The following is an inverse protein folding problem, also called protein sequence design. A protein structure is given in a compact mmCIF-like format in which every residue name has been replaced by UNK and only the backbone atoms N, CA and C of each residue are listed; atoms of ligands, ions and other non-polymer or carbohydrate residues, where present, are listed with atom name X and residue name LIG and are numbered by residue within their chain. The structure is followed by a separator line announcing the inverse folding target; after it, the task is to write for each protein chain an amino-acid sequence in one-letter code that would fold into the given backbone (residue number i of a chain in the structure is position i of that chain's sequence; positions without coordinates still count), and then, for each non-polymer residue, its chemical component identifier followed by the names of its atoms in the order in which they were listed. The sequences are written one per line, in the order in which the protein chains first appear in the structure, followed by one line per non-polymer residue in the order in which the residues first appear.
data_IF_522677022986
#
_entry.id   IF_522677022986
#
_cell.length_a   1.000
_cell.length_b   1.000
_cell.length_c   1.000
_cell.angle_alpha   90.00
_cell.angle_beta   90.00
_cell.angle_gamma   90.00
#
_symmetry.space_group_name_H-M   'P 1'
#
loop_
_entity.id
_entity.type
_entity.pdbx_description
1 polymer ?
#
# COMPACT_ATOMS: atom_id res chain seq x y z
N UNK A 1 20.52 -22.52 34.05
CA UNK A 1 18.78 -22.38 34.48
C UNK A 1 17.90 -22.71 33.54
N UNK A 2 16.56 -23.08 33.82
CA UNK A 2 15.59 -23.67 32.89
C UNK A 2 14.25 -23.32 34.07
N UNK A 3 13.54 -22.96 32.92
CA UNK A 3 11.97 -22.14 33.22
C UNK A 3 11.51 -23.33 33.13
N UNK A 4 9.93 -23.77 33.85
CA UNK A 4 9.10 -24.51 33.75
C UNK A 4 8.23 -24.13 33.25
N UNK A 5 7.29 -24.30 32.64
CA UNK A 5 6.28 -23.61 31.40
C UNK A 5 5.20 -23.97 32.59
N UNK A 6 5.06 -24.93 32.70
CA UNK A 6 3.69 -25.58 33.94
C UNK A 6 3.48 -24.98 35.04
N UNK A 7 4.43 -23.64 35.46
CA UNK A 7 4.71 -23.09 36.86
C UNK A 7 4.54 -21.49 36.32
N UNK A 8 4.12 -21.36 34.80
CA UNK A 8 3.80 -19.62 34.59
C UNK A 8 3.35 -19.13 35.75
N UNK A 9 3.30 -17.65 35.54
CA UNK A 9 2.13 -17.22 36.17
C UNK A 9 1.20 -16.87 35.32
N UNK A 10 -0.22 -16.67 35.54
CA UNK A 10 -1.33 -16.34 34.76
C UNK A 10 -0.97 -14.71 34.32
N UNK A 11 -1.17 -14.46 33.09
CA UNK A 11 -1.00 -13.18 32.20
C UNK A 11 -1.43 -11.87 33.13
N UNK A 12 -0.66 -11.11 33.62
CA UNK A 12 -0.83 -9.77 34.22
C UNK A 12 -1.78 -8.59 34.14
N UNK A 13 -2.12 -9.01 32.41
CA UNK A 13 -2.97 -8.07 31.97
C UNK A 13 -4.46 -8.49 31.17
N UNK A 14 -4.83 -9.97 31.39
CA UNK A 14 -6.08 -10.82 31.41
C UNK A 14 -6.34 -11.62 32.16
N UNK A 15 -5.36 -12.10 32.79
CA UNK A 15 -5.63 -13.50 33.58
C UNK A 15 -4.97 -15.15 32.73
N UNK A 16 -5.30 -14.58 31.47
CA UNK A 16 -5.25 -15.87 30.47
C UNK A 16 -3.98 -16.66 30.99
N UNK A 17 -4.01 -17.46 30.02
CA UNK A 17 -2.38 -18.73 29.87
C UNK A 17 -1.55 -18.04 29.06
N UNK A 18 0.07 -17.86 29.17
CA UNK A 18 0.92 -17.57 28.89
C UNK A 18 1.76 -18.58 28.26
N UNK A 19 2.46 -18.58 27.25
CA UNK A 19 3.12 -19.28 26.88
C UNK A 19 4.45 -18.74 25.96
N UNK A 20 5.44 -19.65 26.14
CA UNK A 20 6.94 -19.38 25.32
C UNK A 20 6.75 -19.33 23.50
N UNK A 21 7.15 -18.01 23.49
CA UNK A 21 7.31 -17.85 22.19
C UNK A 21 8.45 -17.59 21.61
N UNK A 22 8.56 -18.32 20.56
CA UNK A 22 10.05 -17.72 19.88
C UNK A 22 9.86 -17.41 18.27
N UNK A 23 10.57 -16.34 18.16
CA UNK A 23 11.00 -15.62 16.68
C UNK A 23 12.50 -16.41 16.23
N UNK A 24 12.64 -16.99 15.35
CA UNK A 24 13.55 -17.10 14.55
C UNK A 24 14.38 -16.66 14.31
N UNK A 25 15.56 -16.20 14.47
CA UNK A 25 16.59 -14.97 13.73
C UNK A 25 17.08 -15.20 12.67
N UNK A 26 16.78 -16.21 12.57
CA UNK A 26 17.67 -17.42 11.14
C UNK A 26 16.67 -18.16 9.97
N UNK A 27 15.61 -18.44 10.31
CA UNK A 27 14.50 -18.41 9.29
C UNK A 27 13.15 -17.42 9.39
N UNK A 28 13.32 -17.17 10.23
CA UNK A 28 11.37 -16.27 10.48
C UNK A 28 10.86 -16.44 11.09
N UNK A 29 10.99 -18.35 11.80
CA UNK A 29 9.55 -19.13 12.11
C UNK A 29 8.99 -18.67 13.37
N UNK A 30 8.24 -18.23 13.37
CA UNK A 30 7.30 -18.02 14.95
C UNK A 30 6.67 -19.32 15.52
N UNK A 31 7.17 -19.49 16.92
CA UNK A 31 6.44 -20.87 17.21
C UNK A 31 6.08 -20.58 19.14
N UNK A 32 4.91 -21.25 18.90
CA UNK A 32 4.11 -21.18 20.38
C UNK A 32 4.40 -22.06 20.73
N UNK A 33 5.23 -22.31 21.92
CA UNK A 33 5.30 -23.34 22.66
C UNK A 33 4.43 -23.80 23.21
N UNK A 34 3.36 -24.74 23.11
CA UNK A 34 2.51 -25.29 23.54
C UNK A 34 2.49 -26.41 25.24
N UNK A 35 3.24 -27.72 24.39
CA UNK A 35 3.90 -29.20 25.07
C UNK A 35 4.82 -28.95 25.40
N UNK A 36 5.56 -27.77 25.72
CA UNK A 36 6.80 -28.10 26.50
C UNK A 36 6.77 -27.26 27.90
N UNK A 37 7.82 -28.52 28.79
CA UNK A 37 7.43 -28.64 30.08
C UNK A 37 8.77 -28.05 31.07
N UNK A 38 10.04 -27.61 29.82
CA UNK A 38 10.51 -26.67 30.58
C UNK A 38 11.22 -25.88 29.48
N UNK A 39 11.95 -25.22 29.20
CA UNK A 39 12.78 -24.29 28.30
C UNK A 39 14.32 -23.94 29.18
N UNK A 40 15.39 -24.11 28.42
CA UNK A 40 16.22 -22.92 28.95
C UNK A 40 16.58 -21.54 28.49
N UNK A 41 17.51 -20.90 28.76
CA UNK A 41 17.53 -19.34 28.29
C UNK A 41 17.38 -18.99 26.73
N UNK A 42 17.18 -20.15 26.18
CA UNK A 42 17.44 -20.34 24.56
C UNK A 42 16.47 -21.65 24.47
N UNK A 43 15.89 -21.60 23.17
CA UNK A 43 14.70 -22.97 23.05
C UNK A 43 15.29 -22.62 21.55
N UNK A 44 15.74 -24.21 20.86
CA UNK A 44 15.87 -24.45 19.55
C UNK A 44 14.30 -23.98 18.40
N UNK A 45 14.89 -23.62 17.69
CA UNK A 45 13.88 -23.27 16.14
C UNK A 45 13.42 -24.72 15.88
N UNK A 46 12.13 -24.98 15.85
CA UNK A 46 12.10 -26.22 15.67
C UNK A 46 12.03 -26.70 14.01
N UNK A 47 12.05 -25.71 13.34
CA UNK A 47 12.14 -25.66 12.01
C UNK A 47 13.38 -25.99 11.22
N UNK A 48 14.34 -25.25 12.19
CA UNK A 48 15.94 -25.17 11.42
C UNK A 48 16.54 -25.72 12.56
N UNK A 49 16.46 -25.43 14.53
CA UNK A 49 17.09 -25.90 14.83
C UNK A 49 17.95 -24.48 15.72
N UNK A 50 18.21 -23.57 14.84
CA UNK A 50 18.44 -22.71 15.88
C UNK A 50 18.22 -22.02 17.25
N UNK A 51 19.13 -21.83 17.79
CA UNK A 51 18.85 -21.33 19.39
C UNK A 51 18.45 -20.63 19.25
N UNK A 52 17.24 -19.41 19.95
CA UNK A 52 16.72 -18.45 19.92
C UNK A 52 16.09 -17.90 21.08
N UNK A 53 16.38 -16.60 21.69
CA UNK A 53 15.52 -16.50 23.17
C UNK A 53 14.14 -16.60 22.27
N UNK A 54 13.38 -16.22 23.71
CA UNK A 54 12.14 -16.52 23.98
C UNK A 54 11.66 -15.30 24.80
N UNK A 55 9.82 -15.44 24.48
CA UNK A 55 9.23 -14.53 25.29
C UNK A 55 8.10 -15.13 25.87
N UNK A 56 7.15 -14.82 26.90
CA UNK A 56 5.72 -15.07 26.65
C UNK A 56 5.18 -14.67 26.26
N UNK A 57 3.85 -15.38 25.40
CA UNK A 57 2.70 -14.42 24.97
C UNK A 57 0.96 -15.04 25.94
N UNK A 58 0.65 -13.99 25.81
CA UNK A 58 -0.88 -14.89 26.09
C UNK A 58 -1.53 -14.92 25.23
N UNK A 59 -2.49 -15.96 25.10
CA UNK A 59 -3.46 -16.98 24.22
C UNK A 59 -4.42 -16.01 23.81
N UNK A 60 -5.03 -15.71 25.44
CA UNK A 60 -6.45 -14.53 24.93
C UNK A 60 -6.10 -13.21 24.54
N UNK A 61 -5.29 -12.21 25.63
CA UNK A 61 -4.69 -10.70 24.90
C UNK A 61 -3.16 -10.37 23.83
N UNK A 62 -2.78 -11.82 23.84
CA UNK A 62 -1.60 -11.40 23.09
C UNK A 62 -0.66 -10.34 23.32
N UNK A 63 -0.57 -9.57 24.55
CA UNK A 63 0.42 -9.15 25.43
C UNK A 63 1.55 -10.35 25.47
N UNK A 64 2.96 -9.56 25.78
CA UNK A 64 3.67 -10.22 25.24
C UNK A 64 4.96 -9.89 26.87
N UNK A 65 5.38 -11.18 26.97
CA UNK A 65 6.27 -10.46 28.68
C UNK A 65 7.54 -11.17 28.34
N UNK A 66 8.47 -10.43 29.35
CA UNK A 66 9.90 -11.10 29.42
C UNK A 66 9.97 -12.88 30.37
N UNK A 67 10.73 -13.60 29.57
CA UNK A 67 10.63 -14.76 30.56
C UNK A 67 11.19 -14.50 32.20
N UNK A 68 10.31 -15.06 33.03
CA UNK A 68 10.86 -14.87 34.66
C UNK A 68 12.35 -15.14 34.79
N UNK A 69 12.75 -14.44 35.51
CA UNK A 69 14.23 -15.10 36.70
C UNK A 69 15.46 -14.61 35.64
N UNK A 70 15.01 -13.81 34.26
CA UNK A 70 15.94 -13.09 33.41
C UNK A 70 16.83 -12.05 34.09
N UNK A 71 18.48 -12.08 34.27
CA UNK A 71 18.70 -10.68 34.45
C UNK A 71 18.82 -9.78 33.19
N UNK A 72 18.15 -8.71 33.92
CA UNK A 72 18.23 -7.16 32.78
C UNK A 72 19.10 -7.03 32.45
N UNK A 73 20.63 -7.50 32.37
CA UNK A 73 21.70 -7.08 31.65
C UNK A 73 21.92 -8.44 30.64
N UNK A 74 20.98 -9.03 30.29
CA UNK A 74 20.55 -10.54 28.84
C UNK A 74 19.47 -10.45 28.53
N UNK A 75 18.69 -9.48 28.84
CA UNK A 75 17.44 -9.21 28.26
C UNK A 75 17.76 -7.82 27.08
N UNK A 76 17.97 -8.21 25.52
CA UNK A 76 18.21 -8.31 23.96
C UNK A 76 17.33 -6.69 24.18
N UNK A 77 17.75 -5.23 24.53
CA UNK A 77 16.52 -4.90 24.44
C UNK A 77 15.42 -4.82 23.37
N UNK A 78 14.36 -4.85 23.43
CA UNK A 78 13.13 -5.23 23.09
C UNK A 78 13.50 -3.46 22.23
N UNK A 79 13.07 -2.63 21.03
CA UNK A 79 13.57 -1.18 21.23
C UNK A 79 12.17 -1.01 21.54
N UNK A 80 12.54 0.31 22.90
CA UNK A 80 11.60 0.22 23.18
C UNK A 80 10.55 0.23 22.69
N UNK A 81 8.79 -0.23 23.04
CA UNK A 81 8.03 -0.23 22.77
C UNK A 81 7.79 1.22 21.87
N UNK A 82 7.05 1.22 20.73
CA UNK A 82 7.10 2.74 20.19
C UNK A 82 6.13 2.96 20.79
N UNK A 83 6.05 4.03 21.32
CA UNK A 83 4.55 4.89 21.35
C UNK A 83 3.87 4.95 20.34
N UNK A 84 2.70 4.19 20.25
CA UNK A 84 1.64 3.72 19.46
C UNK A 84 2.39 4.81 18.38
N UNK A 85 2.96 4.53 16.94
CA UNK A 85 3.27 5.49 15.85
C UNK A 85 2.60 6.45 15.75
N UNK A 86 1.70 7.49 16.10
CA UNK A 86 1.10 8.20 15.23
C UNK A 86 1.27 7.81 14.20
N UNK A 87 0.53 7.12 13.29
CA UNK A 87 0.26 6.98 12.40
C UNK A 87 0.94 8.20 11.48
N UNK A 88 1.84 8.45 10.92
CA UNK A 88 3.11 9.67 11.15
C UNK A 88 1.71 10.50 10.23
N UNK A 89 1.19 11.94 10.58
CA UNK A 89 -0.11 12.72 9.89
C UNK A 89 -0.03 11.88 8.16
N UNK A 90 -0.89 11.63 7.43
CA UNK A 90 -0.73 11.29 6.02
C UNK A 90 -0.49 12.65 5.74
N UNK A 91 0.17 13.03 4.68
CA UNK A 91 1.00 14.14 3.84
C UNK A 91 -0.11 14.79 3.70
N UNK A 92 -0.67 16.27 4.10
CA UNK A 92 -1.87 16.88 3.16
C UNK A 92 -1.40 17.20 1.97
N UNK A 93 -1.49 16.38 1.25
CA UNK A 93 -1.40 16.45 0.09
C UNK A 93 -1.90 15.24 -0.99
N UNK A 94 -2.35 15.55 -2.10
CA UNK A 94 -2.63 14.20 -2.96
C UNK A 94 -1.54 13.06 -3.44
N UNK A 95 -2.39 12.06 -2.65
CA UNK A 95 -1.73 10.56 -3.06
C UNK A 95 -0.82 10.93 -4.81
N UNK A 96 0.25 10.16 -4.82
CA UNK A 96 0.96 9.88 -6.41
C UNK A 96 0.83 8.73 -6.72
N UNK A 97 0.27 8.88 -8.39
CA UNK A 97 -0.37 7.36 -9.00
C UNK A 97 0.88 7.01 -9.27
N UNK A 98 1.31 5.53 -9.42
CA UNK A 98 2.30 4.80 -9.98
C UNK A 98 2.79 4.89 -11.51
N UNK A 99 3.96 4.88 -12.04
CA UNK A 99 4.24 4.89 -12.98
C UNK A 99 4.11 3.49 -13.57
N UNK A 100 3.35 2.70 -14.51
CA UNK A 100 3.80 1.63 -15.46
C UNK A 100 4.98 0.68 -15.09
N UNK A 101 5.09 -0.18 -14.88
CA UNK A 101 6.48 -0.67 -14.40
C UNK A 101 7.27 -0.14 -13.40
N UNK A 102 7.13 1.03 -12.56
CA UNK A 102 8.01 1.07 -11.36
C UNK A 102 7.69 0.38 -10.61
N UNK A 103 8.78 0.05 -9.42
CA UNK A 103 8.59 -1.39 -8.47
C UNK A 103 8.98 -0.26 -7.71
N UNK A 104 7.79 -0.04 -6.39
CA UNK A 104 7.94 0.63 -5.42
C UNK A 104 9.11 0.12 -4.67
N UNK A 105 10.29 0.72 -3.89
CA UNK A 105 11.22 -0.40 -3.06
C UNK A 105 10.41 -0.96 -1.99
N UNK A 106 9.31 0.37 -1.51
CA UNK A 106 8.91 0.06 0.12
C UNK A 106 8.00 -1.56 -0.72
N UNK A 107 7.47 -1.76 -1.10
CA UNK A 107 6.90 -2.82 -1.98
C UNK A 107 7.31 -4.12 -1.29
N UNK A 108 8.60 -4.37 -1.66
CA UNK A 108 9.86 -5.00 -0.70
C UNK A 108 9.35 -5.29 0.47
N UNK A 109 9.51 -4.23 1.31
CA UNK A 109 9.65 -4.34 2.73
C UNK A 109 8.04 -4.86 3.25
N UNK A 110 6.98 -4.43 2.56
CA UNK A 110 5.70 -4.83 2.73
C UNK A 110 5.31 -6.28 2.64
N UNK A 111 5.54 -6.82 1.48
CA UNK A 111 5.27 -7.97 0.86
C UNK A 111 6.25 -9.24 1.77
N UNK A 112 7.51 -8.89 1.99
CA UNK A 112 8.32 -9.70 3.51
C UNK A 112 7.77 -9.61 4.79
N UNK A 113 6.48 -8.95 4.97
CA UNK A 113 5.52 -9.49 6.01
C UNK A 113 4.68 -10.78 5.80
N UNK A 114 4.59 -10.86 4.69
CA UNK A 114 3.63 -12.17 4.23
C UNK A 114 4.56 -13.26 4.38
N UNK A 115 3.80 -14.52 5.06
CA UNK A 115 4.58 -15.88 5.38
C UNK A 115 4.49 -16.70 4.09
N UNK A 116 6.06 -16.98 3.85
CA UNK A 116 6.07 -17.65 3.14
C UNK A 116 6.18 -17.06 1.45
N UNK A 117 7.23 -15.79 1.66
CA UNK A 117 7.58 -14.64 0.74
C UNK A 117 9.18 -14.42 1.70
N UNK A 118 10.28 -14.74 1.15
CA UNK A 118 11.89 -14.34 0.88
C UNK A 118 11.72 -13.43 0.11
N UNK A 119 13.14 -12.51 0.07
CA UNK A 119 13.44 -11.74 -0.82
C UNK A 119 13.53 -12.09 -2.22
N UNK A 120 13.88 -13.29 -2.44
CA UNK A 120 13.84 -13.31 -4.43
C UNK A 120 12.40 -13.40 -4.69
N UNK A 121 11.22 -14.20 -3.54
CA UNK A 121 9.76 -14.49 -4.10
C UNK A 121 9.32 -13.26 -4.14
N UNK A 122 9.07 -12.71 -3.17
CA UNK A 122 8.85 -10.89 -3.37
C UNK A 122 9.33 -10.01 -4.45
N UNK A 123 10.44 -10.07 -4.99
CA UNK A 123 11.20 -9.48 -6.22
C UNK A 123 10.64 -9.94 -7.44
N UNK A 124 10.09 -11.44 -7.28
CA UNK A 124 9.61 -12.27 -8.77
C UNK A 124 7.91 -11.72 -8.86
N UNK A 125 7.69 -11.67 -7.34
CA UNK A 125 6.08 -11.26 -7.28
C UNK A 125 6.02 -9.71 -8.10
N UNK A 126 6.90 -8.96 -7.72
CA UNK A 126 6.78 -7.67 -7.64
C UNK A 126 6.34 -7.43 -8.95
N UNK A 127 8.08 -7.77 -9.71
CA UNK A 127 8.58 -8.07 -11.08
C UNK A 127 7.28 -8.49 -12.13
N UNK A 128 6.19 -9.23 -11.53
CA UNK A 128 5.07 -9.39 -12.29
C UNK A 128 3.32 -8.40 -11.61
N UNK A 129 3.50 -7.68 -11.15
CA UNK A 129 2.83 -6.82 -10.70
C UNK A 129 2.07 -6.78 -9.20
N UNK A 130 2.94 -7.84 -8.59
CA UNK A 130 2.49 -8.32 -7.25
C UNK A 130 3.15 -7.54 -6.10
N UNK A 131 3.31 -6.31 -6.36
CA UNK A 131 3.39 -5.36 -5.42
C UNK A 131 3.10 -4.76 -4.02
N UNK A 132 1.82 -5.27 -3.85
CA UNK A 132 1.14 -5.27 -2.77
C UNK A 132 0.21 -6.68 -1.53
N UNK A 133 0.60 -6.53 -0.81
CA UNK A 133 -0.16 -8.02 -0.02
C UNK A 133 -1.56 -8.08 -0.55
N UNK A 134 -2.52 -7.10 -0.62
CA UNK A 134 -3.71 -7.27 -0.90
C UNK A 134 -3.74 -7.95 -3.01
N UNK A 135 -2.85 -7.53 -3.65
CA UNK A 135 -2.98 -7.94 -5.07
C UNK A 135 -2.63 -9.56 -5.27
N UNK A 136 -1.68 -10.11 -3.96
CA UNK A 136 -1.84 -11.07 -3.77
C UNK A 136 -2.83 -11.97 -2.93
N UNK A 137 -3.14 -11.39 -2.05
CA UNK A 137 -4.32 -12.13 -1.16
C UNK A 137 -5.83 -12.23 -2.41
N UNK A 138 -5.58 -11.51 -3.79
CA UNK A 138 -6.69 -11.28 -4.91
C UNK A 138 -6.51 -12.10 -6.11
N UNK A 139 -5.53 -12.69 -5.76
CA UNK A 139 -4.69 -13.66 -6.80
C UNK A 139 -5.19 -14.85 -6.60
N UNK A 140 -5.51 -15.60 -7.84
CA UNK A 140 -5.62 -17.41 -7.50
C UNK A 140 -4.21 -18.49 -7.06
N UNK A 141 -4.25 -19.15 -6.31
CA UNK A 141 -3.56 -19.92 -5.89
C UNK A 141 -2.89 -20.46 -7.14
N UNK A 142 -3.05 -21.16 -7.83
CA UNK A 142 -2.57 -21.42 -9.62
C UNK A 142 -2.06 -20.51 -10.17
N UNK A 143 -1.97 -19.00 -10.29
CA UNK A 143 -1.37 -18.18 -10.60
C UNK A 143 -0.13 -18.02 -10.03
N UNK A 144 -0.32 -17.89 -8.88
CA UNK A 144 1.10 -17.81 -7.80
C UNK A 144 2.08 -18.60 -7.85
N UNK A 145 1.41 -19.87 -7.94
CA UNK A 145 2.30 -21.54 -8.12
C UNK A 145 2.86 -21.36 -9.71
N UNK A 146 2.31 -20.49 -10.48
CA UNK A 146 3.28 -20.90 -11.85
C UNK A 146 4.34 -19.98 -11.86
N UNK A 147 4.93 -19.16 -11.02
CA UNK A 147 5.71 -18.28 -10.90
C UNK A 147 6.94 -19.15 -10.35
N UNK A 148 8.05 -19.54 -10.78
CA UNK A 148 8.68 -20.79 -11.16
C UNK A 148 9.69 -20.26 -9.48
N UNK A 149 9.60 -18.87 -8.74
CA UNK A 149 10.54 -18.31 -7.85
C UNK A 149 9.67 -18.77 -6.48
N UNK A 150 8.41 -18.97 -6.79
CA UNK A 150 7.04 -18.88 -6.09
C UNK A 150 7.03 -20.60 -5.41
N UNK A 151 6.56 -21.25 -6.83
CA UNK A 151 6.23 -22.62 -6.97
C UNK A 151 4.80 -22.93 -5.56
N UNK A 152 4.49 -24.39 -5.83
CA UNK A 152 3.26 -24.81 -5.05
C UNK A 152 2.82 -24.11 -3.81
N UNK A 153 4.26 -24.71 -3.23
CA UNK A 153 3.76 -24.65 -1.42
C UNK A 153 4.25 -23.27 -1.14
N UNK A 154 5.10 -22.47 -1.55
CA UNK A 154 4.94 -20.92 -0.93
C UNK A 154 3.69 -20.30 -1.32
N UNK A 155 3.21 -20.45 -2.53
CA UNK A 155 1.84 -20.31 -3.23
C UNK A 155 0.83 -20.30 -2.17
N UNK A 156 0.30 -21.47 -1.69
CA UNK A 156 -0.41 -22.34 -0.34
C UNK A 156 -0.58 -21.40 1.16
N UNK A 157 1.02 -21.41 1.15
CA UNK A 157 1.44 -20.42 2.36
C UNK A 157 1.06 -19.04 2.39
N UNK A 158 1.44 -18.42 1.27
CA UNK A 158 0.74 -16.99 1.21
C UNK A 158 -0.48 -16.69 1.25
N UNK A 159 -1.62 -17.61 0.56
CA UNK A 159 -2.99 -17.58 0.40
C UNK A 159 -3.43 -18.11 2.08
N UNK A 160 -2.95 -18.88 2.92
CA UNK A 160 -3.31 -19.51 3.81
C UNK A 160 -2.33 -18.40 5.03
N UNK A 161 -1.68 -17.57 5.05
CA UNK A 161 -1.35 -16.48 5.28
C UNK A 161 -2.45 -15.60 5.68
N UNK A 162 -2.83 -14.98 4.24
CA UNK A 162 -4.10 -13.66 4.43
C UNK A 162 -5.45 -14.56 4.99
N UNK A 163 -5.66 -15.66 5.57
CA UNK A 163 -6.91 -15.99 5.98
C UNK A 163 -6.70 -16.64 7.18
N UNK A 164 -5.44 -16.68 7.81
CA UNK A 164 -5.10 -16.54 9.19
C UNK A 164 -4.80 -15.26 9.83
N UNK A 165 -4.58 -14.47 9.07
CA UNK A 165 -4.22 -12.76 9.47
C UNK A 165 -5.80 -11.95 9.07
N UNK A 166 -7.12 -13.04 8.84
CA UNK A 166 -8.45 -12.56 7.92
C UNK A 166 -8.09 -11.18 7.56
N UNK A 167 -6.86 -10.95 6.90
CA UNK A 167 -6.79 -10.35 5.96
C UNK A 167 -7.94 -10.01 4.56
N UNK A 168 -8.29 -9.24 4.95
CA UNK A 168 -9.70 -8.63 3.72
C UNK A 168 -9.46 -7.65 2.71
N UNK A 169 -9.09 -7.85 1.49
CA UNK A 169 -8.14 -6.46 0.26
C UNK A 169 -9.48 -6.00 0.65
N UNK A 170 -8.70 -4.69 0.37
CA UNK A 170 -9.88 -3.24 0.62
C UNK A 170 -10.64 -3.36 -0.75
N UNK A 171 -12.40 -3.26 -0.88
CA UNK A 171 -12.86 -3.25 -1.67
C UNK A 171 -12.91 -1.90 -1.77
N UNK A 172 -12.78 -0.77 -3.23
CA UNK A 172 -13.13 0.09 -3.46
C UNK A 172 -14.57 0.20 -3.83
N UNK A 173 -15.10 0.97 -3.81
CA UNK A 173 -16.37 1.30 -4.68
C UNK A 173 -15.95 2.25 -5.80
N UNK A 174 -16.50 1.93 -6.97
CA UNK A 174 -16.83 2.65 -8.71
C UNK A 174 -16.70 4.22 -7.82
N UNK A 175 -17.97 4.81 -6.84
CA UNK A 175 -17.76 6.08 -6.56
C UNK A 175 -16.88 6.70 -5.91
N UNK A 176 -15.95 5.54 -4.84
CA UNK A 176 -14.99 6.13 -4.37
C UNK A 176 -13.60 6.56 -5.08
N UNK A 177 -13.53 5.28 -5.86
CA UNK A 177 -12.58 5.66 -6.99
C UNK A 177 -12.70 7.26 -8.09
N UNK A 178 -13.68 7.48 -8.19
CA UNK A 178 -14.57 7.93 -8.52
C UNK A 178 -14.71 9.81 -8.32
N UNK A 179 -13.99 9.83 -6.90
CA UNK A 179 -13.72 10.74 -6.31
C UNK A 179 -12.37 10.94 -5.77
N UNK A 180 -11.64 10.53 -5.96
CA UNK A 180 -10.32 10.07 -5.28
C UNK A 180 -9.52 10.79 -6.33
N UNK A 181 -8.64 12.13 -5.32
CA UNK A 181 -7.70 12.80 -6.31
C UNK A 181 -6.13 11.92 -5.88
N UNK A 182 -5.79 12.29 -7.22
CA UNK A 182 -4.12 11.84 -7.11
C UNK A 182 -3.41 12.95 -7.77
N UNK A 183 -2.00 12.80 -7.78
CA UNK A 183 -0.98 13.04 -8.57
C UNK A 183 -0.36 12.37 -9.63
N UNK A 184 -0.10 13.45 -10.79
CA UNK A 184 1.23 12.56 -11.34
C UNK A 184 2.42 12.79 -10.76
N UNK A 185 3.33 11.35 -10.35
CA UNK A 185 4.77 11.61 -9.65
C UNK A 185 5.40 12.25 -10.74
N UNK A 186 5.55 12.69 -11.82
CA UNK A 186 6.57 13.41 -12.83
C UNK A 186 6.07 14.95 -12.94
N UNK A 187 5.23 15.48 -13.11
CA UNK A 187 4.62 16.87 -13.31
C UNK A 187 3.51 17.20 -12.60
N UNK A 188 2.48 16.57 -11.58
CA UNK A 188 2.33 17.00 -10.21
C UNK A 188 0.98 16.98 -10.85
N UNK A 189 0.67 16.88 -12.11
CA UNK A 189 -1.07 17.09 -12.85
C UNK A 189 -1.91 16.00 -11.74
N UNK A 190 -2.98 16.49 -11.66
CA UNK A 190 -4.10 16.33 -11.04
C UNK A 190 -4.65 15.49 -11.90
N UNK A 191 -4.97 14.57 -11.47
CA UNK A 191 -5.54 12.79 -12.30
C UNK A 191 -6.60 12.18 -11.37
N UNK A 192 -7.14 11.47 -11.71
CA UNK A 192 -7.93 10.29 -11.21
C UNK A 192 -7.15 9.03 -10.95
N UNK A 193 -7.86 8.18 -10.18
CA UNK A 193 -6.74 6.63 -9.96
C UNK A 193 -7.33 6.02 -11.38
N UNK A 194 -8.60 5.71 -12.32
CA UNK A 194 -9.05 5.38 -13.34
C UNK A 194 -8.24 6.31 -14.75
N UNK A 195 -7.43 7.44 -14.59
CA UNK A 195 -6.53 7.99 -15.47
C UNK A 195 -5.68 6.77 -15.71
N UNK A 196 -5.68 6.23 -17.47
CA UNK A 196 -4.26 5.13 -17.89
C UNK A 196 -2.99 6.11 -18.18
N UNK A 197 -3.22 7.41 -18.64
CA UNK A 197 -2.19 8.25 -18.96
C UNK A 197 -2.74 9.87 -18.28
N UNK A 198 -1.30 10.65 -17.91
CA UNK A 198 -1.29 11.71 -17.39
C UNK A 198 -1.28 12.58 -18.76
N UNK A 199 -2.49 13.61 -18.70
CA UNK A 199 -3.06 14.41 -19.45
C UNK A 199 -2.05 15.42 -20.10
N UNK A 200 -1.37 15.75 -19.20
CA UNK A 200 -0.50 17.02 -19.20
C UNK A 200 1.09 16.31 -20.04
N UNK A 201 2.18 14.73 -19.37
CA UNK A 201 3.19 14.48 -19.70
C UNK A 201 3.39 13.57 -20.30
N UNK A 202 1.71 12.92 -20.21
CA UNK A 202 1.55 11.61 -20.88
C UNK A 202 2.33 10.27 -20.47
N UNK A 203 2.43 10.58 -19.22
CA UNK A 203 3.09 9.29 -18.32
C UNK A 203 1.92 8.49 -17.95
N UNK A 204 2.56 6.82 -18.53
CA UNK A 204 1.38 6.01 -18.18
C UNK A 204 1.33 5.43 -17.28
N UNK A 205 -0.11 5.71 -16.32
CA UNK A 205 -0.09 5.02 -14.97
C UNK A 205 -0.51 3.63 -15.07
N UNK A 206 -0.11 2.78 -13.72
CA UNK A 206 -0.51 1.73 -13.19
C UNK A 206 -2.30 1.33 -13.61
N UNK A 207 -2.86 0.89 -14.27
CA UNK A 207 -3.69 0.27 -14.11
C UNK A 207 -4.72 -0.98 -12.99
N UNK A 208 -3.49 -1.35 -12.40
CA UNK A 208 -3.84 -2.38 -11.27
C UNK A 208 -4.43 -1.60 -9.95
N UNK A 209 -4.54 -0.36 -9.69
CA UNK A 209 -5.69 -0.03 -8.33
C UNK A 209 -6.83 -0.26 -8.53
N UNK A 210 -7.45 -0.83 -9.46
CA UNK A 210 -8.51 -1.11 -9.53
C UNK A 210 -8.96 -2.39 -10.18
N UNK A 211 -10.70 -2.84 -10.03
CA UNK A 211 -11.00 -4.48 -9.82
C UNK A 211 -11.16 -4.11 -11.35
N UNK A 212 -11.73 -5.64 -11.71
CA UNK A 212 -11.85 -5.46 -13.53
C UNK A 212 -13.10 -4.97 -13.85
N UNK A 213 -14.21 -5.41 -13.47
CA UNK A 213 -15.41 -4.66 -13.40
C UNK A 213 -15.21 -2.99 -13.64
N UNK A 214 -14.75 -3.13 -12.85
CA UNK A 214 -14.65 -1.09 -12.26
C UNK A 214 -13.97 -0.74 -13.64
N UNK A 215 -12.68 -1.09 -13.58
CA UNK A 215 -11.58 -0.36 -14.76
C UNK A 215 -12.50 -0.41 -16.46
N UNK A 216 -13.01 -1.97 -16.62
CA UNK A 216 -14.11 -2.03 -17.90
C UNK A 216 -14.98 -0.84 -17.96
N UNK A 217 -16.20 -0.24 -16.46
CA UNK A 217 -16.87 0.75 -16.48
C UNK A 217 -16.33 1.79 -17.31
N UNK A 218 -14.90 2.30 -16.80
CA UNK A 218 -14.45 3.75 -16.72
C UNK A 218 -13.84 3.90 -18.32
N UNK A 219 -13.06 2.59 -18.90
CA UNK A 219 -12.70 2.55 -20.02
C UNK A 219 -14.27 2.69 -20.69
N UNK A 220 -15.37 1.95 -20.78
CA UNK A 220 -16.32 2.06 -21.32
C UNK A 220 -16.57 4.12 -21.82
N UNK A 221 -16.87 4.70 -20.29
CA UNK A 221 -16.71 5.74 -20.45
C UNK A 221 -15.75 6.74 -20.83
N UNK A 222 -15.09 6.76 -20.99
CA UNK A 222 -13.65 7.38 -21.68
C UNK A 222 -13.25 8.55 -21.24
N UNK A 223 -13.05 9.89 -21.93
CA UNK A 223 -12.65 10.77 -21.39
C UNK A 223 -14.12 12.01 -20.98
N UNK A 224 -15.21 11.36 -20.93
CA UNK A 224 -16.43 12.18 -20.64
C UNK A 224 -15.99 11.62 -18.87
N UNK A 225 -15.58 10.33 -18.39
CA UNK A 225 -15.79 9.99 -16.71
C UNK A 225 -14.27 11.25 -16.11
N UNK A 226 -13.44 11.35 -17.21
CA UNK A 226 -12.30 12.53 -16.46
C UNK A 226 -12.92 13.67 -16.17
N UNK A 227 -13.61 14.11 -16.70
CA UNK A 227 -15.10 15.56 -16.94
C UNK A 227 -15.36 15.42 -16.20
N UNK A 228 -16.37 14.77 -15.57
CA UNK A 228 -17.21 14.81 -14.84
C UNK A 228 -16.41 14.52 -13.34
N UNK A 229 -14.68 13.90 -13.18
CA UNK A 229 -14.53 13.62 -12.39
C UNK A 229 -13.77 14.91 -11.87
N UNK A 230 -13.72 16.02 -12.47
CA UNK A 230 -12.89 17.26 -12.69
C UNK A 230 -14.28 18.12 -12.03
N UNK A 231 -14.88 18.05 -12.83
CA UNK A 231 -16.57 19.13 -12.46
C UNK A 231 -16.75 18.68 -11.36
N UNK A 232 -16.75 17.32 -10.24
CA UNK A 232 -16.91 17.13 -9.44
C UNK A 232 -16.44 17.56 -8.29
N UNK A 233 -14.83 17.00 -8.38
CA UNK A 233 -13.62 17.71 -7.62
C UNK A 233 -13.40 19.95 -7.58
N UNK A 234 -14.19 20.36 -8.34
CA UNK A 234 -14.09 21.78 -8.49
C UNK A 234 -15.44 21.70 -8.13
N UNK A 235 -16.79 21.58 -7.82
CA UNK A 235 -17.61 21.46 -7.02
C UNK A 235 -17.60 21.58 -5.55
N UNK A 236 -16.59 20.43 -4.71
CA UNK A 236 -16.36 20.83 -3.67
C UNK A 236 -14.94 21.68 -3.46
N UNK A 237 -14.20 21.98 -4.83
CA UNK A 237 -12.88 23.04 -4.20
C UNK A 237 -12.97 23.69 -5.23
N UNK A 238 -13.63 24.87 -6.10
CA UNK A 238 -13.91 25.95 -6.53
C UNK A 238 -12.28 26.75 -6.96
N UNK A 239 -11.57 27.23 -5.74
CA UNK A 239 -10.58 27.58 -5.50
C UNK A 239 -8.99 26.68 -6.33
N UNK A 240 -9.25 25.63 -6.04
CA UNK A 240 -8.06 24.56 -6.70
C UNK A 240 -7.89 25.40 -7.68
N UNK A 241 -6.21 25.91 -8.15
CA UNK A 241 -6.09 26.08 -9.27
C UNK A 241 -5.44 25.09 -10.53
N UNK A 242 -4.59 24.25 -9.84
CA UNK A 242 -4.87 22.52 -10.40
C UNK A 242 -5.81 21.89 -10.85
N UNK A 243 -6.67 21.92 -10.33
CA UNK A 243 -7.64 21.40 -10.78
C UNK A 243 -8.34 22.09 -12.09
N UNK A 244 -8.42 23.62 -11.99
CA UNK A 244 -8.96 24.17 -13.08
C UNK A 244 -8.04 23.84 -14.69
N UNK A 245 -6.61 23.82 -14.04
CA UNK A 245 -5.67 24.07 -15.15
C UNK A 245 -5.52 22.07 -15.54
N UNK A 246 -5.74 21.10 -15.19
CA UNK A 246 -5.52 19.90 -15.48
C UNK A 246 -7.18 19.24 -16.48
N UNK A 247 -8.38 20.30 -15.81
CA UNK A 247 -9.18 20.49 -16.89
C UNK A 247 -9.15 20.96 -17.87
N UNK A 248 -8.37 21.68 -17.92
CA UNK A 248 -8.37 23.09 -19.40
C UNK A 248 -7.12 21.81 -20.18
N UNK A 249 -6.23 21.10 -19.72
CA UNK A 249 -5.62 20.12 -20.64
C UNK A 249 -6.70 19.24 -21.14
N UNK A 250 -7.30 18.64 -20.03
CA UNK A 250 -8.07 17.77 -20.67
C UNK A 250 -9.61 18.19 -21.94
N UNK A 251 -9.74 19.45 -21.75
CA UNK A 251 -10.72 19.96 -22.49
C UNK A 251 -10.15 20.37 -24.03
N UNK A 252 -8.72 20.73 -23.56
CA UNK A 252 -7.98 20.63 -25.16
C UNK A 252 -7.72 19.70 -25.97
N UNK A 253 -7.44 18.32 -25.02
CA UNK A 253 -7.11 17.05 -25.99
C UNK A 253 -8.79 16.26 -26.56
N UNK A 254 -9.68 17.24 -26.00
CA UNK A 254 -11.06 17.08 -26.50
C UNK A 254 -11.26 17.56 -27.62
N UNK A 255 -10.84 18.84 -28.25
CA UNK A 255 -11.03 19.45 -28.90
C UNK A 255 -12.21 20.86 -28.41
N UNK A 256 -12.19 20.49 -27.32
CA UNK A 256 -12.99 21.36 -26.79
C UNK A 256 -12.39 23.36 -26.33
N UNK A 257 -12.31 23.56 -27.14
CA UNK A 257 -11.12 24.82 -27.08
C UNK A 257 -11.84 25.73 -26.35
N UNK A 258 -12.84 26.41 -26.37
CA UNK A 258 -13.59 27.83 -25.52
C UNK A 258 -13.92 27.33 -23.93
N UNK A 259 -14.22 26.02 -24.00
CA UNK A 259 -13.87 25.49 -22.32
C UNK A 259 -12.94 25.22 -21.97
N UNK A 260 -12.08 25.02 -22.76
CA UNK A 260 -10.30 24.99 -22.42
C UNK A 260 -9.83 26.23 -22.13
N UNK A 261 -9.99 27.24 -22.80
CA UNK A 261 -9.51 28.70 -22.65
C UNK A 261 -10.51 29.06 -21.04
N UNK A 262 -11.23 28.78 -21.41
CA UNK A 262 -12.29 29.65 -20.06
C UNK A 262 -11.47 28.77 -18.94
N UNK A 263 -11.39 27.65 -18.46
CA UNK A 263 -10.92 26.67 -17.67
C UNK A 263 -9.38 27.22 -17.28
N UNK A 264 -8.65 27.25 -18.15
CA UNK A 264 -7.16 27.86 -17.72
C UNK A 264 -7.76 29.63 -17.17
N UNK A 265 -8.17 30.25 -17.62
CA UNK A 265 -8.67 31.86 -17.40
C UNK A 265 -9.06 31.49 -16.02
N UNK A 266 -10.19 30.55 -15.10
CA UNK A 266 -10.07 30.57 -13.81
C UNK A 266 -8.59 29.74 -13.32
N UNK A 267 -8.04 28.90 -13.67
CA UNK A 267 -6.98 28.51 -13.22
C UNK A 267 -6.13 29.85 -13.00
N UNK A 268 -6.25 30.37 -14.16
CA UNK A 268 -4.96 31.87 -13.61
C UNK A 268 -5.07 33.22 -12.95
N UNK A 269 -6.39 33.14 -12.54
CA UNK A 269 -7.20 33.69 -12.00
C UNK A 269 -7.03 33.50 -10.24
N UNK A 270 -6.50 31.85 -10.14
CA UNK A 270 -6.41 31.74 -8.89
C UNK A 270 -4.52 31.30 -8.54
N UNK A 271 -4.08 31.70 -9.25
CA UNK A 271 -2.80 30.98 -9.47
C UNK A 271 -1.82 31.80 -10.16
N UNK A 272 -2.25 33.12 -9.97
CA UNK A 272 -1.83 34.12 -11.07
C UNK A 272 0.00 34.54 -11.07
N UNK A 273 0.79 33.74 -10.64
CA UNK A 273 2.70 33.33 -10.42
C UNK A 273 2.69 32.39 -10.90
N UNK A 274 1.86 31.17 -11.38
CA UNK A 274 2.32 29.77 -11.96
C UNK A 274 2.48 30.12 -13.62
N UNK A 275 3.57 29.96 -13.80
CA UNK A 275 4.05 29.89 -15.04
C UNK A 275 3.25 28.85 -16.11
N UNK A 276 3.24 27.64 -15.26
CA UNK A 276 3.03 26.76 -16.31
C UNK A 276 1.15 26.95 -16.52
N UNK A 277 0.66 27.42 -16.31
CA UNK A 277 -0.76 27.88 -16.12
C UNK A 277 -0.83 28.76 -17.51
N UNK A 278 0.29 29.47 -17.33
CA UNK A 278 -0.02 31.27 -18.23
C UNK A 278 0.75 30.44 -19.60
N UNK A 279 1.58 29.65 -19.60
CA UNK A 279 2.39 28.88 -20.66
C UNK A 279 1.26 28.35 -21.29
N UNK A 280 0.26 27.27 -20.75
CA UNK A 280 -0.87 26.77 -21.12
C UNK A 280 -2.01 27.60 -22.28
N UNK A 281 -2.34 28.87 -21.50
CA UNK A 281 -3.28 29.93 -21.92
C UNK A 281 -3.12 30.42 -23.16
N UNK A 282 -1.62 30.74 -23.01
CA UNK A 282 -0.80 31.83 -24.43
C UNK A 282 -0.98 30.75 -25.47
N UNK A 283 -0.35 29.27 -25.29
CA UNK A 283 -0.63 28.28 -26.26
C UNK A 283 -1.84 28.09 -27.14
N UNK A 284 -2.77 27.73 -25.81
CA UNK A 284 -4.04 27.70 -26.70
C UNK A 284 -4.91 29.21 -27.43
N UNK A 285 -4.31 30.18 -26.97
CA UNK A 285 -5.14 31.43 -27.20
C UNK A 285 -4.67 31.73 -28.26
N UNK A 286 -3.44 31.06 -28.56
CA UNK A 286 -2.58 31.21 -30.06
C UNK A 286 -3.01 30.46 -30.87
N UNK A 287 -3.53 29.44 -31.05
CA UNK A 287 -4.18 28.23 -31.76
C UNK A 287 -5.64 28.36 -32.08
N UNK A 288 -6.22 29.33 -30.95
CA UNK A 288 -7.02 29.40 -31.38
C UNK A 288 -7.38 30.63 -32.35
N UNK A 289 -6.59 31.49 -32.45
CA UNK A 289 -6.74 32.92 -33.32
C UNK A 289 -5.85 32.52 -34.14
N UNK A 290 -5.04 31.76 -34.28
CA UNK A 290 -4.81 31.12 -35.65
C UNK A 290 -5.92 30.17 -36.73
N UNK A 291 -7.19 29.74 -35.74
CA UNK A 291 -8.07 29.00 -36.94
C UNK A 291 -8.30 30.12 -37.88
N UNK A 292 -8.84 29.61 -39.20
CA UNK A 292 -9.01 30.19 -40.60
C UNK A 292 -10.79 30.32 -40.28
#
# INVERSE_FOLDING_TARGET
MTVRVDDLPPCSACGGKVFPLVLCESCGSVTIFRDVRSLGWTAPCPECGTPNSWELICDQCRTQFPPPGRPESQLTKSPPAQTPVEIGAVPVGRPRRRIKGEVDSRALTDLLSVLGLDASRARALIDRGYDAPWKIARAKEDQLARIPEVGPIAARKMVASFHLLNYAPPKQTKESIAQAEYECPLCQCVTSAFSSTCVECGAPFDEEEMEEDIRHAFAGEGPAALRLFYDGCLAEKPDDAELWYARGLLLESLGQSDEAIASLERASSKAPDSKKIKVAKLRLQAKHLQRP
#
